data_IF_732155620965
#
_entry.id   IF_732155620965
#
_cell.length_a   1.000
_cell.length_b   1.000
_cell.length_c   1.000
_cell.angle_alpha   90.00
_cell.angle_beta   90.00
_cell.angle_gamma   90.00
#
_symmetry.space_group_name_H-M   'P 1'
#
loop_
_entity.id
_entity.type
_entity.pdbx_description
1 polymer ?
#
# COMPACT_ATOMS: atom_id res chain seq x y z
N UNK A 1 21.21 7.11 -0.14
CA UNK A 1 21.51 8.40 0.98
C UNK A 1 20.19 8.67 0.79
N UNK A 2 19.49 9.70 -0.59
CA UNK A 2 17.97 10.62 -0.24
C UNK A 2 17.07 9.52 0.41
N UNK A 3 16.80 8.86 -0.31
CA UNK A 3 16.12 7.31 0.26
C UNK A 3 15.90 7.12 1.73
N UNK A 4 17.37 6.73 1.83
CA UNK A 4 17.70 6.24 3.32
C UNK A 4 17.59 7.39 4.57
N UNK A 5 17.62 8.26 3.97
CA UNK A 5 17.79 9.88 4.83
C UNK A 5 16.30 10.16 4.88
N UNK A 6 15.24 9.92 3.94
CA UNK A 6 13.82 10.59 4.38
C UNK A 6 13.42 9.42 4.85
N UNK A 7 13.43 7.75 4.39
CA UNK A 7 13.11 6.71 5.21
C UNK A 7 13.66 6.89 6.99
N UNK A 8 14.41 7.12 7.31
CA UNK A 8 15.41 7.87 8.49
C UNK A 8 14.91 8.51 9.12
N UNK A 9 14.51 9.34 8.62
CA UNK A 9 13.95 10.80 9.06
C UNK A 9 11.95 10.73 9.09
N UNK A 10 11.52 9.66 8.27
CA UNK A 10 9.85 9.41 8.91
C UNK A 10 10.20 8.21 9.79
N UNK A 11 11.34 7.36 9.98
CA UNK A 11 10.92 6.97 10.70
C UNK A 11 11.62 7.78 12.36
N UNK A 12 12.44 8.42 12.13
CA UNK A 12 12.81 9.24 13.52
C UNK A 12 11.47 10.15 13.67
N UNK A 13 10.85 10.77 12.94
CA UNK A 13 9.72 11.45 13.26
C UNK A 13 8.66 10.64 13.44
N UNK A 14 8.29 9.44 13.31
CA UNK A 14 7.57 7.86 14.23
C UNK A 14 8.00 7.89 15.27
N UNK A 15 9.61 7.85 15.94
CA UNK A 15 9.87 7.70 17.14
C UNK A 15 9.05 8.64 18.20
N UNK A 16 8.60 9.72 18.31
CA UNK A 16 8.27 10.55 18.80
C UNK A 16 6.20 9.62 19.28
N UNK A 17 5.76 9.13 18.26
CA UNK A 17 4.51 8.60 18.44
C UNK A 17 4.70 7.21 19.11
N UNK A 18 5.43 6.26 18.51
CA UNK A 18 6.10 5.20 19.54
C UNK A 18 6.04 5.52 21.31
N UNK A 19 6.97 7.15 21.99
CA UNK A 19 6.66 7.00 22.78
C UNK A 19 5.95 7.12 23.94
N UNK A 20 4.60 7.76 23.36
CA UNK A 20 3.56 7.09 24.49
C UNK A 20 3.50 6.09 25.71
N UNK A 21 4.50 5.51 25.75
CA UNK A 21 4.59 3.76 26.66
C UNK A 21 5.28 4.58 27.89
N UNK A 22 6.07 5.44 27.91
CA UNK A 22 7.00 5.46 29.24
C UNK A 22 6.22 6.76 30.63
N UNK A 23 5.41 7.62 29.48
CA UNK A 23 4.99 8.43 30.74
C UNK A 23 3.95 8.52 31.02
N UNK A 24 2.71 7.66 31.40
CA UNK A 24 1.70 7.66 31.97
C UNK A 24 1.20 6.64 32.72
N UNK A 25 2.09 6.61 33.80
CA UNK A 25 1.75 5.76 34.68
C UNK A 25 1.67 7.00 35.67
N UNK A 26 0.69 7.84 36.15
CA UNK A 26 0.47 9.09 36.88
C UNK A 26 -1.20 9.34 37.05
N UNK A 27 -2.05 9.22 37.44
CA UNK A 27 -3.28 9.77 36.95
C UNK A 27 -4.26 9.18 36.29
N UNK A 28 -4.86 8.23 36.53
CA UNK A 28 -6.13 7.44 36.52
C UNK A 28 -6.87 7.87 37.26
N UNK A 29 -7.88 8.87 37.06
CA UNK A 29 -9.07 9.07 37.65
C UNK A 29 -10.01 7.52 37.55
N UNK A 30 -9.80 7.34 39.17
CA UNK A 30 -10.59 5.73 39.35
C UNK A 30 -12.23 6.09 39.15
N UNK A 31 -12.61 5.73 37.67
CA UNK A 31 -14.00 5.34 37.79
C UNK A 31 -14.98 4.33 38.17
N UNK A 32 -15.22 4.54 39.78
CA UNK A 32 -16.07 4.05 40.37
C UNK A 32 -17.09 3.46 39.33
N UNK A 33 -17.12 2.48 39.22
CA UNK A 33 -18.38 1.71 39.04
C UNK A 33 -19.04 0.83 39.98
N UNK A 34 -19.98 1.69 40.38
CA UNK A 34 -21.17 0.67 41.08
C UNK A 34 -22.13 -0.03 40.45
N UNK A 35 -21.72 -1.55 40.51
CA UNK A 35 -22.02 -2.15 40.30
C UNK A 35 -23.37 -2.67 41.16
N UNK A 36 -24.81 -2.39 40.12
CA UNK A 36 -26.22 -2.66 40.55
C UNK A 36 -26.32 -3.62 39.77
N UNK A 37 -26.66 -4.71 40.30
CA UNK A 37 -27.61 -5.92 39.51
C UNK A 37 -28.50 -5.68 38.74
N UNK A 38 -28.48 -6.10 37.14
CA UNK A 38 -30.51 -6.48 36.98
C UNK A 38 -30.33 -5.29 35.55
N UNK A 39 -29.86 -4.37 35.39
CA UNK A 39 -30.49 -3.46 34.01
C UNK A 39 -29.49 -3.79 33.02
N UNK A 40 -30.72 -3.79 31.77
CA UNK A 40 -30.02 -4.68 30.01
C UNK A 40 -29.04 -3.04 30.15
N UNK A 41 -28.12 -3.30 28.70
CA UNK A 41 -26.83 -2.59 28.97
C UNK A 41 -27.36 -1.29 28.01
N UNK A 42 -27.57 -0.29 28.83
CA UNK A 42 -27.93 1.05 28.75
C UNK A 42 -26.96 1.17 27.26
N UNK A 43 -27.72 1.57 26.12
CA UNK A 43 -26.58 2.16 25.21
C UNK A 43 -26.05 3.12 24.88
N UNK A 44 -25.02 2.85 25.28
CA UNK A 44 -23.19 3.71 25.38
C UNK A 44 -23.24 4.93 25.35
N UNK A 45 -23.79 5.76 25.88
CA UNK A 45 -24.10 7.04 25.74
C UNK A 45 -23.00 7.72 25.62
N UNK A 46 -22.19 8.02 24.23
CA UNK A 46 -21.48 8.24 23.54
C UNK A 46 -21.19 9.86 23.72
N UNK A 47 -20.25 10.08 24.76
CA UNK A 47 -19.82 11.69 24.90
C UNK A 47 -19.41 12.48 23.18
N UNK A 48 -19.83 13.81 23.31
CA UNK A 48 -19.64 14.13 22.21
C UNK A 48 -17.98 13.73 22.06
N UNK A 49 -17.18 14.53 22.76
CA UNK A 49 -15.78 13.94 22.09
C UNK A 49 -15.10 12.80 21.69
N UNK A 50 -15.79 11.50 22.37
CA UNK A 50 -15.38 10.16 21.96
C UNK A 50 -16.27 9.66 20.62
N UNK A 51 -17.82 10.47 20.44
CA UNK A 51 -18.15 10.49 18.95
C UNK A 51 -17.29 10.80 17.81
N UNK A 52 -16.38 12.57 18.30
CA UNK A 52 -15.47 13.02 17.32
C UNK A 52 -14.43 11.87 17.45
N UNK A 53 -13.37 11.68 18.02
CA UNK A 53 -12.28 11.14 18.39
C UNK A 53 -12.70 9.25 17.59
N UNK A 54 -13.96 8.81 17.60
CA UNK A 54 -14.13 7.40 16.51
C UNK A 54 -14.30 7.63 15.43
N UNK A 55 -15.35 9.05 15.50
CA UNK A 55 -15.04 9.34 13.82
C UNK A 55 -13.84 9.76 13.10
N UNK A 56 -12.84 10.28 13.92
CA UNK A 56 -11.76 10.91 13.31
C UNK A 56 -10.38 9.25 13.27
N UNK A 57 -10.65 8.42 14.17
CA UNK A 57 -10.31 7.00 14.03
C UNK A 57 -10.70 6.49 12.95
N UNK A 58 -12.03 6.20 12.58
CA UNK A 58 -12.73 5.59 11.22
C UNK A 58 -12.35 6.18 10.00
N UNK A 59 -12.02 7.61 9.82
CA UNK A 59 -11.81 8.38 8.80
C UNK A 59 -10.20 8.35 8.26
N UNK A 60 -9.22 8.46 9.14
CA UNK A 60 -8.21 8.18 9.09
C UNK A 60 -7.51 6.60 8.64
N UNK A 61 -8.42 5.60 9.18
CA UNK A 61 -7.83 3.84 8.68
C UNK A 61 -8.70 3.59 7.28
N UNK A 62 -10.14 4.25 6.92
CA UNK A 62 -10.49 4.38 6.12
C UNK A 62 -9.73 5.20 4.94
N UNK A 63 -8.88 5.87 5.08
CA UNK A 63 -8.16 6.52 4.02
C UNK A 63 -6.77 5.76 3.58
N UNK A 64 -6.04 5.27 4.92
CA UNK A 64 -5.22 4.80 4.83
C UNK A 64 -5.16 3.31 4.59
N UNK A 65 -5.70 2.30 5.01
CA UNK A 65 -5.55 0.80 4.98
C UNK A 65 -7.03 0.66 3.77
N UNK A 66 -8.18 1.58 4.01
CA UNK A 66 -9.04 1.18 2.40
C UNK A 66 -9.07 1.85 1.33
N UNK A 67 -7.55 2.55 1.54
CA UNK A 67 -7.49 3.32 -0.03
C UNK A 67 -6.13 3.89 -0.44
N UNK A 68 -5.33 4.62 0.69
CA UNK A 68 -4.21 4.94 0.10
C UNK A 68 -2.86 3.56 -0.21
N UNK A 69 -3.43 2.22 0.81
CA UNK A 69 -2.80 1.03 0.52
C UNK A 69 -2.53 0.76 -0.95
N UNK A 70 -4.18 -0.05 -1.44
CA UNK A 70 -4.25 -0.28 -2.42
C UNK A 70 -3.45 0.40 -3.31
N UNK A 71 -4.07 2.08 -3.37
CA UNK A 71 -3.35 2.64 -4.36
C UNK A 71 -1.73 2.44 -4.75
N UNK A 72 -1.16 2.57 -3.64
CA UNK A 72 0.38 2.40 -3.48
C UNK A 72 0.87 1.17 -4.09
N UNK A 73 -0.23 -0.24 -3.67
CA UNK A 73 -0.09 -1.63 -4.68
C UNK A 73 -0.06 -1.27 -6.34
N UNK A 74 -1.06 -0.30 -6.73
CA UNK A 74 -1.25 -0.44 -8.26
C UNK A 74 -0.45 0.52 -8.59
N UNK A 75 0.03 1.50 -8.32
CA UNK A 75 1.39 2.42 -8.56
C UNK A 75 1.94 1.83 -8.66
N UNK A 76 2.82 0.91 -7.92
CA UNK A 76 3.96 0.04 -8.10
C UNK A 76 3.78 -1.30 -9.10
N UNK A 77 2.55 -1.67 -9.31
CA UNK A 77 2.49 -2.94 -10.66
C UNK A 77 2.95 -2.31 -11.58
N UNK A 78 2.08 -0.96 -12.21
CA UNK A 78 2.38 -0.47 -13.33
C UNK A 78 3.76 -0.24 -13.35
N UNK A 79 4.65 -0.64 -12.49
CA UNK A 79 6.23 -0.47 -13.07
C UNK A 79 6.59 -1.63 -13.71
N UNK A 80 5.84 -2.68 -13.90
CA UNK A 80 5.49 -3.97 -14.45
C UNK A 80 5.66 -4.05 -15.91
N UNK A 81 5.54 -2.94 -16.63
CA UNK A 81 4.61 -2.31 -17.94
C UNK A 81 5.64 -0.93 -18.34
N UNK A 82 6.54 -0.79 -17.52
CA UNK A 82 7.05 0.50 -17.71
C UNK A 82 8.97 0.33 -18.47
N UNK A 83 9.57 0.05 -19.37
CA UNK A 83 10.30 -0.29 -19.60
C UNK A 83 12.04 1.29 -19.67
N UNK A 84 11.06 2.43 -19.15
CA UNK A 84 12.20 3.27 -19.35
C UNK A 84 12.57 3.27 -17.26
N UNK A 85 13.90 3.37 -17.34
CA UNK A 85 14.04 3.27 -15.73
C UNK A 85 14.49 4.72 -15.31
N UNK A 86 13.75 5.80 -15.74
CA UNK A 86 13.22 7.19 -15.00
C UNK A 86 12.26 6.77 -14.45
N UNK A 87 11.08 6.17 -15.49
CA UNK A 87 9.61 6.42 -14.91
C UNK A 87 9.17 4.75 -13.71
N UNK A 88 10.66 4.08 -13.97
CA UNK A 88 10.46 2.83 -13.10
C UNK A 88 10.78 3.60 -11.69
N UNK A 89 11.77 4.34 -11.70
CA UNK A 89 12.45 4.81 -10.33
C UNK A 89 11.08 6.06 -10.02
N UNK A 90 10.57 6.22 -10.57
CA UNK A 90 9.35 7.50 -9.74
C UNK A 90 8.30 6.85 -9.82
N UNK A 91 7.70 6.00 -10.25
CA UNK A 91 6.84 4.76 -9.77
C UNK A 91 7.15 4.08 -8.64
N UNK A 92 8.66 3.56 -8.37
CA UNK A 92 8.86 3.01 -7.17
C UNK A 92 8.82 4.22 -5.84
N UNK A 93 9.34 5.55 -5.70
CA UNK A 93 9.39 6.25 -5.27
C UNK A 93 8.10 7.05 -4.84
N UNK A 94 7.04 7.11 -5.95
CA UNK A 94 5.90 7.44 -5.48
C UNK A 94 5.04 6.32 -4.97
N UNK A 95 5.39 4.76 -4.82
CA UNK A 95 5.07 3.66 -3.98
C UNK A 95 5.62 4.23 -2.78
N UNK A 96 6.31 4.55 -2.15
CA UNK A 96 7.09 4.51 -0.81
C UNK A 96 6.45 5.87 -0.38
N UNK A 97 6.32 7.05 -1.24
CA UNK A 97 5.62 8.19 -0.60
C UNK A 97 4.33 8.13 0.05
N UNK A 98 3.35 7.32 -1.13
CA UNK A 98 2.36 7.01 -1.00
C UNK A 98 2.15 5.75 0.43
N UNK A 99 3.08 4.61 0.32
CA UNK A 99 2.48 4.11 1.54
C UNK A 99 3.28 4.78 2.87
N UNK A 100 4.17 5.25 3.06
CA UNK A 100 4.58 5.98 3.99
C UNK A 100 3.52 6.95 4.62
N UNK A 101 2.57 7.50 3.43
CA UNK A 101 1.95 8.51 4.02
C UNK A 101 0.75 7.86 5.09
N UNK A 102 0.32 6.58 4.34
CA UNK A 102 -0.63 5.38 4.77
C UNK A 102 -0.46 5.17 6.40
N UNK A 103 1.24 4.54 6.21
CA UNK A 103 1.69 4.35 7.62
C UNK A 103 1.75 5.42 8.62
N UNK A 104 1.81 6.60 8.29
CA UNK A 104 1.59 7.86 9.40
C UNK A 104 0.20 7.42 9.75
N UNK A 105 -0.86 7.93 8.77
CA UNK A 105 -2.05 7.61 9.13
C UNK A 105 -2.60 6.67 10.22
N UNK A 106 -1.94 5.32 9.71
CA UNK A 106 -2.59 4.19 10.80
C UNK A 106 -2.23 4.63 11.73
N UNK A 107 -1.22 5.00 12.03
CA UNK A 107 0.01 5.29 13.14
C UNK A 107 -0.87 6.39 14.29
N UNK A 108 -1.16 7.31 13.40
CA UNK A 108 -2.23 8.44 14.16
C UNK A 108 -2.93 8.01 14.50
N UNK A 109 -3.97 6.91 13.98
CA UNK A 109 -5.39 6.41 14.33
C UNK A 109 -5.01 5.61 15.39
N UNK A 110 -4.04 4.45 15.68
CA UNK A 110 -3.79 3.23 16.41
C UNK A 110 -3.84 4.24 18.00
N UNK A 111 -2.63 5.57 17.78
CA UNK A 111 -2.36 6.14 18.71
C UNK A 111 -3.91 6.78 19.56
N UNK A 112 -4.60 7.23 18.82
CA UNK A 112 -5.90 7.88 18.71
C UNK A 112 -6.81 7.03 19.79
N UNK A 113 -6.76 5.27 18.91
CA UNK A 113 -7.24 4.14 19.71
C UNK A 113 -6.84 3.97 21.17
N UNK A 114 -5.48 3.90 21.37
CA UNK A 114 -4.45 3.67 22.87
C UNK A 114 -4.99 4.41 24.01
N UNK A 115 -4.79 6.16 22.90
CA UNK A 115 -5.03 6.95 24.00
C UNK A 115 -6.12 6.98 24.85
N UNK A 116 -7.63 7.03 23.84
CA UNK A 116 -8.90 7.51 24.01
C UNK A 116 -9.82 6.55 24.20
N UNK A 117 -9.62 4.97 23.72
CA UNK A 117 -10.59 4.04 23.47
C UNK A 117 -10.67 3.18 24.68
N UNK A 118 -11.27 2.33 25.29
CA UNK A 118 -11.02 1.33 25.95
C UNK A 118 -10.88 -0.20 24.94
N UNK A 119 -9.67 -0.45 25.43
CA UNK A 119 -8.43 -1.41 24.80
C UNK A 119 -8.72 -3.07 25.57
N UNK A 120 -10.02 -3.50 25.94
CA UNK A 120 -10.48 -4.67 26.44
C UNK A 120 -10.07 -6.03 25.28
N UNK A 121 -9.93 -5.79 23.88
CA UNK A 121 -9.35 -6.62 22.93
C UNK A 121 -10.66 -7.59 23.11
N UNK A 122 -12.01 -7.54 23.68
CA UNK A 122 -13.25 -8.48 23.48
C UNK A 122 -13.60 -8.61 22.14
N UNK A 123 -13.68 -7.66 21.62
CA UNK A 123 -14.12 -7.43 20.51
C UNK A 123 -13.04 -7.89 19.05
N UNK A 124 -13.26 -8.45 17.89
CA UNK A 124 -12.86 -8.45 16.65
C UNK A 124 -12.16 -7.65 15.93
N UNK A 125 -12.68 -6.82 16.02
CA UNK A 125 -12.10 -5.30 15.49
C UNK A 125 -11.30 -5.10 16.05
N UNK A 126 -10.93 -4.86 17.51
CA UNK A 126 -9.87 -4.64 18.30
C UNK A 126 -8.31 -5.64 18.06
N UNK A 127 -8.77 -6.62 18.01
CA UNK A 127 -8.25 -7.90 17.56
C UNK A 127 -7.54 -8.10 16.18
N UNK A 128 -8.28 -7.74 15.16
CA UNK A 128 -7.76 -7.62 13.91
C UNK A 128 -7.11 -6.48 13.77
N UNK A 129 -7.53 -5.14 13.95
CA UNK A 129 -6.94 -3.88 14.10
C UNK A 129 -5.62 -3.97 14.89
N UNK A 130 -5.15 -4.51 15.94
CA UNK A 130 -4.01 -4.80 16.41
C UNK A 130 -3.03 -5.74 15.79
N UNK A 131 -3.63 -6.80 15.21
CA UNK A 131 -2.47 -7.79 14.41
C UNK A 131 -2.48 -7.06 12.80
N UNK A 132 -3.41 -6.59 12.66
CA UNK A 132 -3.15 -5.56 11.11
C UNK A 132 -1.97 -4.61 11.44
N UNK A 133 -2.24 -3.57 12.66
CA UNK A 133 -1.06 -3.19 12.82
C UNK A 133 0.62 -3.27 13.20
N UNK A 134 0.87 -4.34 13.72
CA UNK A 134 1.58 -4.59 13.64
C UNK A 134 1.91 -5.58 12.21
N UNK A 135 0.97 -6.11 11.41
CA UNK A 135 1.35 -6.57 10.06
C UNK A 135 1.78 -4.95 9.03
N UNK A 136 1.18 -3.74 9.34
CA UNK A 136 1.43 -2.92 8.67
C UNK A 136 2.85 -2.08 8.88
N UNK A 137 3.74 -2.57 10.10
CA UNK A 137 4.94 -1.88 10.52
C UNK A 137 5.61 -3.51 9.97
N UNK A 138 5.32 -4.51 9.89
CA UNK A 138 6.02 -5.44 9.21
C UNK A 138 6.72 -5.10 7.47
N UNK A 139 5.59 -4.48 7.23
CA UNK A 139 5.77 -4.21 5.50
C UNK A 139 7.35 -3.15 5.09
N UNK A 140 7.40 -2.53 5.97
CA UNK A 140 8.88 -1.51 5.56
C UNK A 140 9.79 -2.25 5.91
N UNK A 141 9.92 -2.96 7.31
CA UNK A 141 11.02 -3.70 7.73
C UNK A 141 11.26 -4.45 6.85
N UNK A 142 10.19 -5.51 6.37
CA UNK A 142 10.72 -6.80 5.12
C UNK A 142 11.29 -6.07 4.01
N UNK A 143 10.28 -4.67 3.45
CA UNK A 143 11.36 -3.64 2.19
C UNK A 143 12.56 -3.32 2.34
N UNK A 144 12.97 -2.96 3.78
CA UNK A 144 14.49 -2.56 4.09
C UNK A 144 15.32 -4.05 4.15
N UNK A 145 14.97 -5.27 4.34
CA UNK A 145 15.55 -6.39 3.48
C UNK A 145 15.70 -7.08 2.87
N UNK A 146 14.98 -5.77 1.26
CA UNK A 146 15.31 -5.78 0.53
C UNK A 146 16.55 -6.41 -0.38
N UNK A 147 16.85 -7.70 -1.13
CA UNK A 147 17.80 -7.95 -1.66
C UNK A 147 18.40 -7.38 -2.84
N UNK A 148 19.75 -7.59 -3.15
CA UNK A 148 20.76 -7.00 -4.38
C UNK A 148 19.72 -8.12 -5.67
N UNK A 149 19.98 -7.40 -6.62
CA UNK A 149 19.55 -7.83 -8.20
C UNK A 149 20.04 -9.06 -8.77
N UNK A 150 19.37 -10.15 -9.02
CA UNK A 150 20.22 -11.07 -9.59
C UNK A 150 20.24 -12.38 -8.75
N UNK A 151 19.92 -12.37 -7.22
CA UNK A 151 19.79 -13.20 -5.95
C UNK A 151 18.71 -13.90 -6.34
N UNK A 152 18.88 -15.70 -5.93
CA UNK A 152 17.80 -16.51 -5.87
C UNK A 152 16.55 -16.15 -4.94
N UNK A 153 17.16 -15.24 -3.73
CA UNK A 153 16.09 -14.65 -2.72
C UNK A 153 15.49 -13.64 -2.79
N UNK A 154 15.93 -12.56 -4.41
CA UNK A 154 15.07 -11.79 -4.19
C UNK A 154 13.99 -12.07 -5.17
N UNK A 155 13.46 -13.34 -5.39
CA UNK A 155 12.14 -14.02 -5.97
C UNK A 155 11.76 -14.25 -5.00
N UNK A 156 11.78 -14.97 -4.11
CA UNK A 156 11.44 -15.19 -2.67
C UNK A 156 11.00 -13.82 -1.58
N UNK A 157 11.59 -12.85 -1.51
CA UNK A 157 11.82 -11.54 -1.06
C UNK A 157 10.37 -10.83 -1.50
N UNK A 158 10.46 -10.78 -3.25
CA UNK A 158 8.98 -10.26 -3.65
C UNK A 158 7.91 -11.28 -3.28
N UNK A 159 7.69 -12.58 -3.33
CA UNK A 159 6.35 -13.08 -3.02
C UNK A 159 6.05 -12.70 -2.22
N UNK A 160 6.78 -12.83 -1.11
CA UNK A 160 6.47 -12.66 0.58
C UNK A 160 5.87 -11.28 0.35
N UNK A 161 6.85 -10.11 0.14
CA UNK A 161 6.44 -8.75 0.22
C UNK A 161 5.20 -8.41 -0.26
N UNK A 162 5.09 -8.93 -1.24
CA UNK A 162 3.88 -8.91 -2.30
C UNK A 162 2.58 -9.57 -1.73
N UNK A 163 2.46 -10.72 -0.71
CA UNK A 163 1.49 -11.60 -0.48
C UNK A 163 1.54 -10.61 1.43
N UNK A 164 2.34 -10.29 2.12
CA UNK A 164 1.68 -10.22 3.08
C UNK A 164 1.13 -8.04 2.37
N UNK A 165 1.59 -7.44 1.77
CA UNK A 165 1.35 -6.26 1.51
C UNK A 165 -0.59 -6.51 0.69
N UNK A 166 -0.33 -7.23 0.09
CA UNK A 166 -1.81 -7.94 -0.45
C UNK A 166 -2.80 -7.99 0.67
N UNK A 167 -2.55 -8.68 1.82
CA UNK A 167 -2.87 -9.78 3.01
C UNK A 167 -3.36 -7.72 3.51
N UNK A 168 -2.70 -7.38 3.76
CA UNK A 168 -2.55 -6.28 4.61
C UNK A 168 -4.21 -4.88 4.20
N UNK A 169 -3.58 -4.92 3.35
CA UNK A 169 -4.87 -4.60 1.87
C UNK A 169 -6.15 -4.95 2.64
N UNK A 170 -6.63 -6.42 2.30
CA UNK A 170 -7.49 -6.97 2.60
C UNK A 170 -7.96 -6.98 4.07
N UNK A 171 -7.34 -8.06 4.98
CA UNK A 171 -7.76 -6.83 6.62
C UNK A 171 -8.00 -6.38 6.57
N UNK A 172 -6.97 -4.69 6.18
CA UNK A 172 -7.09 -3.39 6.83
C UNK A 172 -9.33 -3.23 5.94
N UNK A 173 -9.64 -3.51 4.80
CA UNK A 173 -10.88 -3.72 4.56
C UNK A 173 -11.80 -3.88 5.19
N UNK A 174 -11.62 -5.54 5.60
CA UNK A 174 -12.27 -6.13 6.63
C UNK A 174 -12.43 -5.36 7.73
N UNK A 175 -11.25 -4.74 8.35
CA UNK A 175 -11.18 -4.80 9.96
C UNK A 175 -11.85 -2.95 9.53
N UNK A 176 -12.05 -2.32 8.58
CA UNK A 176 -12.81 -1.01 8.90
C UNK A 176 -14.83 -1.52 8.33
N UNK A 177 -14.75 -2.74 7.50
CA UNK A 177 -16.19 -2.50 7.45
C UNK A 177 -16.67 -3.59 8.83
N UNK A 178 -15.92 -4.29 9.66
CA UNK A 178 -16.40 -4.88 11.30
C UNK A 178 -16.86 -3.34 11.79
N UNK A 179 -15.45 -2.53 12.04
CA UNK A 179 -15.17 -1.07 12.65
C UNK A 179 -16.95 -0.52 12.47
N UNK A 180 -17.24 -0.27 10.93
CA UNK A 180 -18.28 0.16 10.92
C UNK A 180 -19.79 -0.49 11.39
N UNK A 181 -19.74 -1.84 11.22
CA UNK A 181 -20.87 -2.96 11.85
C UNK A 181 -20.56 -2.80 13.07
N UNK A 182 -19.62 -2.32 14.17
CA UNK A 182 -19.54 -2.08 15.57
C UNK A 182 -19.99 -1.21 15.93
N UNK A 183 -19.75 0.04 15.39
CA UNK A 183 -19.80 1.39 14.91
C UNK A 183 -21.49 1.83 15.21
N UNK A 184 -22.15 0.95 14.33
CA UNK A 184 -23.44 1.17 14.18
C UNK A 184 -24.78 0.30 15.07
N UNK A 185 -24.08 -1.08 15.54
CA UNK A 185 -24.23 -1.10 16.66
C UNK A 185 -24.65 -0.31 17.90
N UNK A 186 -23.47 0.19 18.47
CA UNK A 186 -23.49 0.78 19.80
C UNK A 186 -23.65 2.51 19.44
N UNK A 187 -24.06 3.00 18.41
CA UNK A 187 -24.13 4.18 18.12
C UNK A 187 -25.77 4.57 17.60
N UNK A 188 -26.07 3.08 17.26
CA UNK A 188 -27.24 3.24 16.46
C UNK A 188 -27.54 3.89 15.63
N UNK A 189 -26.38 4.63 14.88
CA UNK A 189 -26.04 5.68 13.52
C UNK A 189 -25.88 5.04 12.36
N UNK A 190 -26.58 6.05 11.86
CA UNK A 190 -26.73 5.13 10.11
C UNK A 190 -25.46 5.08 9.60
N UNK A 191 -24.08 4.12 9.16
CA UNK A 191 -23.37 4.32 8.49
C UNK A 191 -23.44 3.87 6.86
N UNK A 192 -24.19 3.70 5.85
CA UNK A 192 -25.12 3.18 4.91
C UNK A 192 -23.59 3.93 4.40
N UNK A 193 -23.89 5.30 4.27
CA UNK A 193 -23.00 6.14 3.13
C UNK A 193 -21.53 6.02 3.02
N UNK A 194 -21.06 5.61 3.93
CA UNK A 194 -19.66 5.49 4.72
C UNK A 194 -19.41 4.30 4.18
N UNK A 195 -20.25 3.13 4.21
CA UNK A 195 -20.41 1.81 3.79
C UNK A 195 -20.23 1.67 2.08
N UNK A 196 -21.06 2.59 1.70
CA UNK A 196 -21.40 3.00 -0.16
C UNK A 196 -20.08 3.32 -0.42
N UNK A 197 -19.42 3.76 0.51
CA UNK A 197 -18.77 5.25 -0.28
C UNK A 197 -17.26 4.13 -0.52
N UNK A 198 -17.06 3.38 0.71
CA UNK A 198 -15.81 2.55 0.68
C UNK A 198 -15.98 0.75 -0.42
N UNK A 199 -17.15 0.53 -0.57
CA UNK A 199 -17.25 -0.55 -1.70
C UNK A 199 -17.23 0.34 -2.80
N UNK A 200 -17.82 1.54 -3.29
CA UNK A 200 -17.14 1.74 -4.21
C UNK A 200 -15.48 2.06 -4.46
N UNK A 201 -15.69 2.46 -3.60
CA UNK A 201 -13.85 2.54 -3.74
C UNK A 201 -12.77 1.65 -3.65
N UNK A 202 -13.11 0.04 -2.80
CA UNK A 202 -12.69 -0.38 -3.63
C UNK A 202 -12.69 -1.58 -4.32
N UNK A 203 -14.29 -1.42 -4.68
CA UNK A 203 -14.31 -2.04 -6.08
C UNK A 203 -14.00 -1.27 -7.32
N UNK A 204 -13.81 0.05 -7.24
CA UNK A 204 -13.09 0.88 -8.57
C UNK A 204 -11.67 0.33 -8.33
N UNK A 205 -10.75 -0.03 -7.07
CA UNK A 205 -9.51 -0.32 -7.02
C UNK A 205 -9.16 -1.85 -7.62
N UNK A 206 -10.24 -2.56 -7.44
CA UNK A 206 -10.23 -4.29 -7.75
C UNK A 206 -10.66 -4.10 -8.98
N UNK A 207 -11.68 -3.07 -9.62
CA UNK A 207 -11.46 -3.17 -11.37
C UNK A 207 -10.24 -2.68 -12.08
N UNK A 208 -9.70 -1.56 -11.65
CA UNK A 208 -7.96 -1.27 -11.80
C UNK A 208 -7.15 -2.37 -11.98
N UNK A 209 -7.37 -2.38 -10.42
CA UNK A 209 -6.23 -3.52 -10.41
C UNK A 209 -6.00 -4.97 -11.34
N UNK A 210 -7.14 -5.95 -11.41
CA UNK A 210 -7.68 -6.40 -12.82
C UNK A 210 -7.50 -5.68 -14.15
N UNK A 211 -7.70 -4.32 -14.74
CA UNK A 211 -7.49 -4.32 -15.58
C UNK A 211 -6.29 -3.94 -15.81
N UNK A 212 -5.07 -4.01 -14.73
CA UNK A 212 -3.89 -3.54 -15.29
C UNK A 212 -2.86 -5.16 -16.03
N UNK A 213 -3.06 -5.95 -15.38
CA UNK A 213 -2.73 -7.05 -15.79
C UNK A 213 -2.97 -7.72 -17.70
N UNK A 214 -4.34 -6.97 -18.01
CA UNK A 214 -4.73 -7.80 -18.88
C UNK A 214 -4.76 -6.55 -20.36
N UNK A 215 -4.37 -4.83 -19.93
CA UNK A 215 -4.02 -3.84 -20.73
C UNK A 215 -3.96 -4.16 -22.15
N UNK A 216 -2.32 -4.42 -21.80
CA UNK A 216 -2.15 -4.83 -23.34
C UNK A 216 -2.62 -6.00 -24.24
N UNK A 217 -3.44 -6.54 -23.53
CA UNK A 217 -4.22 -7.38 -24.29
C UNK A 217 -5.27 -6.80 -25.32
N UNK A 218 -6.16 -5.80 -24.04
CA UNK A 218 -7.12 -5.00 -24.77
C UNK A 218 -6.62 -4.13 -25.41
N UNK A 219 -5.77 -3.39 -25.71
CA UNK A 219 -5.14 -2.40 -26.29
C UNK A 219 -4.92 -3.38 -28.61
N UNK A 220 -4.31 -4.76 -28.04
CA UNK A 220 -3.91 -5.16 -29.30
C UNK A 220 -5.15 -5.24 -29.58
N UNK A 221 -6.37 -5.87 -28.93
CA UNK A 221 -7.72 -5.89 -29.78
C UNK A 221 -8.35 -5.01 -30.27
N UNK A 222 -8.35 -3.99 -29.64
CA UNK A 222 -8.60 -2.95 -29.69
C UNK A 222 -7.75 -1.86 -30.88
N UNK A 223 -6.96 -2.13 -31.26
CA UNK A 223 -6.57 -1.71 -32.75
C UNK A 223 -6.29 -2.75 -33.85
N UNK A 224 -6.53 -4.12 -33.81
CA UNK A 224 -7.01 -5.11 -34.53
C UNK A 224 -8.72 -4.37 -35.07
N UNK A 225 -9.86 -4.34 -34.27
CA UNK A 225 -10.52 -3.87 -34.54
C UNK A 225 -10.77 -2.51 -35.81
N UNK A 226 -9.82 -1.70 -35.07
CA UNK A 226 -10.29 -0.57 -35.99
C UNK A 226 -9.44 -0.36 -37.15
N UNK A 227 -8.44 -1.35 -37.50
CA UNK A 227 -8.12 -1.86 -39.02
C UNK A 227 -8.42 -2.62 -40.06
N UNK A 228 -9.38 -3.59 -38.79
CA UNK A 228 -10.71 -4.29 -39.77
C UNK A 228 -11.81 -3.20 -40.06
N UNK A 229 -12.12 -2.30 -39.50
CA UNK A 229 -12.95 -1.49 -39.94
C UNK A 229 -12.88 -0.17 -40.86
N UNK A 230 -11.52 -0.27 -41.42
CA UNK A 230 -11.06 0.67 -42.25
C UNK A 230 -10.31 -0.20 -43.53
N UNK A 231 -10.87 0.05 -44.60
CA UNK A 231 -10.54 -0.88 -45.49
C UNK A 231 -9.14 0.31 -46.20
N UNK A 232 -8.37 -0.36 -46.58
CA UNK A 232 -6.87 -0.20 -46.41
C UNK A 232 -7.16 0.98 -48.18
N UNK A 233 -7.01 2.17 -47.59
CA UNK A 233 -6.20 2.98 -49.37
C UNK A 233 -5.01 2.39 -49.17
N UNK A 234 -5.21 2.07 -50.64
CA UNK A 234 -3.28 1.98 -51.29
C UNK A 234 -3.07 3.11 -51.29
N UNK A 235 -1.54 2.74 -50.38
CA UNK A 235 -0.67 4.58 -51.22
C UNK A 235 0.12 4.55 -49.43
N UNK A 236 1.45 4.02 -49.71
CA UNK A 236 2.72 4.17 -48.43
C UNK A 236 2.56 5.69 -48.10
N UNK A 237 3.05 5.61 -46.58
CA UNK A 237 3.77 6.96 -46.12
C UNK A 237 4.49 6.38 -44.54
N UNK A 238 6.10 6.11 -44.88
CA UNK A 238 6.20 5.69 -43.40
C UNK A 238 6.12 6.93 -42.58
N UNK A 239 5.50 7.22 -41.42
CA UNK A 239 5.81 8.03 -40.53
C UNK A 239 6.24 7.70 -39.47
N UNK A 240 7.67 7.55 -39.57
CA UNK A 240 8.38 7.42 -38.19
C UNK A 240 8.08 8.41 -36.99
N UNK A 241 7.20 7.70 -35.91
CA UNK A 241 6.62 8.43 -34.52
C UNK A 241 7.78 8.20 -33.82
N UNK A 242 8.24 9.20 -33.77
CA UNK A 242 9.55 9.33 -32.86
C UNK A 242 8.92 9.18 -31.22
N UNK A 243 8.81 7.89 -30.66
CA UNK A 243 8.97 8.01 -28.79
C UNK A 243 10.08 8.20 -28.25
N UNK A 244 10.42 9.61 -27.91
CA UNK A 244 11.70 9.43 -27.19
C UNK A 244 11.90 8.69 -25.96
N UNK A 245 12.08 7.33 -25.81
CA UNK A 245 12.78 6.48 -24.93
C UNK A 245 13.77 5.75 -25.25
N UNK A 246 14.14 5.65 -26.71
CA UNK A 246 15.35 4.75 -27.35
C UNK A 246 16.56 5.24 -27.71
N UNK A 247 17.14 5.63 -26.95
CA UNK A 247 19.01 5.63 -27.01
C UNK A 247 19.58 5.67 -25.51
N UNK A 248 19.60 4.23 -25.17
CA UNK A 248 21.00 3.91 -24.78
C UNK A 248 20.77 2.60 -24.16
N UNK A 249 20.44 1.48 -24.20
CA UNK A 249 20.55 0.50 -23.95
C UNK A 249 20.82 -0.79 -24.31
N UNK A 250 20.41 -1.25 -26.16
CA UNK A 250 20.68 -1.32 -27.11
C UNK A 250 22.19 -2.04 -27.37
N UNK A 251 22.99 -0.66 -27.68
CA UNK A 251 23.96 0.04 -28.04
C UNK A 251 25.12 -0.16 -26.85
N UNK A 252 25.09 -0.26 -25.23
CA UNK A 252 25.52 -1.04 -24.08
C UNK A 252 25.71 -1.62 -24.05
N UNK A 253 24.47 -2.60 -23.83
CA UNK A 253 24.05 -4.36 -23.78
C UNK A 253 25.25 -5.03 -25.22
N UNK A 254 25.48 -4.96 -25.95
CA UNK A 254 26.32 -5.11 -26.91
C UNK A 254 27.91 -5.07 -27.07
N UNK A 255 28.12 -3.35 -26.60
CA UNK A 255 29.27 -2.95 -25.89
C UNK A 255 29.95 -3.86 -24.82
N UNK A 256 29.08 -4.36 -23.83
CA UNK A 256 29.26 -5.04 -22.72
C UNK A 256 30.01 -6.31 -23.17
N UNK A 257 28.83 -7.11 -24.00
CA UNK A 257 29.12 -8.64 -24.57
C UNK A 257 30.14 -8.34 -25.49
N UNK A 258 30.21 -7.56 -26.44
CA UNK A 258 31.67 -7.89 -27.41
C UNK A 258 33.09 -7.91 -26.32
N UNK A 259 32.99 -6.46 -25.21
CA UNK A 259 34.44 -6.49 -24.42
C UNK A 259 34.37 -7.60 -23.60
N UNK A 260 33.75 -8.07 -23.21
CA UNK A 260 33.90 -9.80 -22.41
C UNK A 260 33.86 -10.61 -23.13
N UNK A 261 33.66 -10.52 -24.42
CA UNK A 261 34.09 -11.75 -25.58
C UNK A 261 35.58 -11.36 -26.20
N UNK A 262 36.07 -9.79 -26.00
CA UNK A 262 37.21 -9.41 -26.75
C UNK A 262 37.95 -10.33 -25.26
N UNK A 263 37.92 -9.97 -24.22
CA UNK A 263 38.99 -10.43 -23.01
C UNK A 263 39.03 -11.92 -22.32
N UNK A 264 37.74 -12.40 -23.20
CA UNK A 264 38.01 -14.23 -23.08
C UNK A 264 38.75 -14.90 -23.94
N UNK A 265 38.69 -13.88 -24.99
CA UNK A 265 39.73 -14.04 -26.15
C UNK A 265 41.30 -14.21 -26.08
N UNK A 266 41.22 -13.04 -25.31
CA UNK A 266 43.00 -12.34 -24.90
C UNK A 266 43.46 -13.39 -23.83
N UNK A 267 42.40 -13.84 -22.64
CA UNK A 267 42.86 -14.90 -21.60
C UNK A 267 43.10 -16.41 -22.06
N UNK A 268 43.03 -16.43 -23.32
CA UNK A 268 42.87 -18.11 -23.65
C UNK A 268 44.05 -17.94 -24.23
N UNK A 269 44.61 -16.67 -25.52
CA UNK A 269 45.65 -16.49 -26.03
C UNK A 269 47.04 -16.91 -25.42
N UNK A 270 46.75 -15.76 -24.38
CA UNK A 270 48.41 -15.96 -23.11
C UNK A 270 48.38 -17.48 -22.14
N UNK A 271 47.29 -17.78 -22.85
CA UNK A 271 47.64 -19.29 -22.32
C UNK A 271 48.14 -20.36 -22.74
N UNK A 272 48.96 -20.12 -24.20
CA UNK A 272 49.70 -21.03 -25.19
C UNK A 272 50.91 -20.51 -24.82
#
# INVERSE_FOLDING_TARGET
MILENFVAASLLLLLPLLLPCVGSLRDTPRLVQSRRNGQPPNPLQLTPQLSTQITVHAFLLWVSVGFLMPVGIIIIRVSHRVHCITKLKALFYAHVIVQTVAILLATAAAVLSVINFENSFSNTHQRLGAALYALIWIQPVVAFLRPHRGTKLRGVWYLLHWLLGTGVCVLGVANVYIGLHTYRERSSRSVSLWASLLTAAVSIVAVVYLLQDKWEYLMKQARVGDEQVTPSPLGGSHKEINYGCHASFTSRSERYQKQEGELVVELQLQRR
#
